data_IF_985931424984
#
_entry.id   IF_985931424984
#
_cell.length_a   1.000
_cell.length_b   1.000
_cell.length_c   1.000
_cell.angle_alpha   90.00
_cell.angle_beta   90.00
_cell.angle_gamma   90.00
#
_symmetry.space_group_name_H-M   'P 1'
#
loop_
_entity.id
_entity.type
_entity.pdbx_description
1 polymer ?
#
# COMPACT_ATOMS: atom_id res chain seq x y z
N UNK A 1 17.90 9.52 5.37
CA UNK A 1 17.96 9.17 4.19
C UNK A 1 17.76 9.83 3.22
N UNK A 2 16.49 10.45 3.23
CA UNK A 2 15.51 11.42 2.36
C UNK A 2 16.59 12.42 1.84
N UNK A 3 17.53 12.95 3.08
CA UNK A 3 17.93 14.58 2.72
C UNK A 3 18.37 14.13 1.70
N UNK A 4 19.56 13.23 1.23
CA UNK A 4 20.71 13.05 0.04
C UNK A 4 19.46 12.93 -1.33
N UNK A 5 18.72 12.37 -1.82
CA UNK A 5 18.16 12.08 -2.89
C UNK A 5 16.89 13.15 -3.31
N UNK A 6 16.59 14.27 -2.71
CA UNK A 6 15.70 15.11 -3.22
C UNK A 6 17.25 16.29 -3.84
N UNK A 7 18.43 16.54 -3.13
CA UNK A 7 19.45 17.27 -3.50
C UNK A 7 19.65 16.82 -4.57
N UNK A 8 19.77 15.46 -5.25
CA UNK A 8 20.66 15.06 -6.56
C UNK A 8 19.16 15.45 -7.50
N UNK A 9 17.74 15.07 -7.13
CA UNK A 9 16.79 15.00 -8.09
C UNK A 9 15.58 16.20 -7.49
N UNK A 10 15.82 17.32 -7.69
CA UNK A 10 15.04 18.18 -7.02
C UNK A 10 13.72 18.19 -7.81
N UNK A 11 13.50 17.45 -8.87
CA UNK A 11 11.88 17.25 -9.27
C UNK A 11 11.64 15.94 -9.66
N UNK A 12 12.28 15.59 -8.59
CA UNK A 12 11.77 13.65 -8.01
C UNK A 12 10.60 14.10 -6.69
N UNK A 13 9.38 13.61 -7.00
CA UNK A 13 8.66 13.22 -5.76
C UNK A 13 8.93 11.64 -5.46
N UNK A 14 9.43 12.01 -3.77
CA UNK A 14 9.62 10.90 -2.95
C UNK A 14 7.86 10.13 -2.18
N UNK A 15 8.07 9.07 -2.91
CA UNK A 15 6.97 8.62 -2.94
C UNK A 15 6.90 6.83 -1.23
N UNK A 16 6.04 6.63 -0.61
CA UNK A 16 6.38 4.91 0.37
C UNK A 16 6.79 4.26 -0.58
N UNK A 17 7.59 3.21 -0.58
CA UNK A 17 8.20 1.84 -1.29
C UNK A 17 6.74 1.47 -1.16
N UNK A 18 6.42 0.86 -2.62
CA UNK A 18 5.53 -0.33 -2.45
C UNK A 18 5.56 -1.80 -2.33
N UNK A 19 6.79 -2.26 -2.14
CA UNK A 19 7.57 -3.95 -1.68
C UNK A 19 7.11 -3.70 -0.17
N UNK A 20 7.53 -2.47 0.93
CA UNK A 20 7.24 -1.91 2.04
C UNK A 20 6.04 -2.24 2.88
N UNK A 21 4.81 -1.53 1.77
CA UNK A 21 3.51 -1.66 2.09
C UNK A 21 3.06 -2.72 2.15
N UNK A 22 3.21 -3.58 1.02
CA UNK A 22 3.01 -4.97 0.56
C UNK A 22 3.26 -6.26 2.13
N UNK A 23 4.78 -6.15 2.01
CA UNK A 23 5.23 -6.68 3.31
C UNK A 23 4.33 -6.50 4.19
N UNK A 24 3.96 -5.24 4.93
CA UNK A 24 3.29 -4.66 6.00
C UNK A 24 1.86 -5.23 5.92
N UNK A 25 1.44 -5.31 4.87
CA UNK A 25 -0.45 -5.90 4.66
C UNK A 25 0.21 -7.31 5.12
N UNK A 26 0.64 -8.25 4.41
CA UNK A 26 0.77 -9.37 4.69
C UNK A 26 1.08 -9.57 5.96
N UNK A 27 2.13 -9.00 6.44
CA UNK A 27 2.40 -9.47 8.18
C UNK A 27 0.98 -8.74 9.06
N UNK A 28 0.26 -8.21 8.24
CA UNK A 28 -1.05 -7.71 9.25
C UNK A 28 -1.79 -9.24 9.09
N UNK A 29 -1.87 -9.32 7.67
CA UNK A 29 -2.95 -10.44 7.51
C UNK A 29 -2.64 -11.80 8.56
N UNK A 30 -1.03 -11.84 8.53
CA UNK A 30 -0.51 -13.30 9.63
C UNK A 30 -1.10 -12.48 11.10
N UNK A 31 -0.60 -11.69 11.56
CA UNK A 31 -1.04 -11.54 13.08
C UNK A 31 -2.83 -11.62 13.37
N UNK A 32 -3.66 -10.73 11.92
CA UNK A 32 -5.04 -11.29 12.57
C UNK A 32 -5.62 -12.86 12.18
N UNK A 33 -4.59 -14.16 12.08
CA UNK A 33 -4.77 -14.89 11.62
C UNK A 33 -5.76 -15.48 10.66
N UNK A 34 -5.63 -14.67 9.28
CA UNK A 34 -6.17 -14.67 8.14
C UNK A 34 -5.34 -15.38 7.07
N UNK A 35 -3.96 -15.71 7.20
CA UNK A 35 -3.21 -15.87 5.88
C UNK A 35 -3.97 -17.48 5.74
N UNK A 36 -4.41 -18.60 6.25
CA UNK A 36 -4.83 -19.83 5.41
C UNK A 36 -5.91 -19.74 4.98
N UNK A 37 -6.65 -18.58 5.65
CA UNK A 37 -7.77 -18.07 4.71
C UNK A 37 -7.62 -16.78 3.38
N UNK A 38 -6.48 -16.45 3.23
CA UNK A 38 -5.59 -15.92 2.50
C UNK A 38 -5.02 -16.58 1.41
N UNK A 39 -4.33 -17.51 1.69
CA UNK A 39 -3.61 -18.65 0.52
C UNK A 39 -4.78 -19.40 0.20
N UNK A 40 -5.88 -19.54 0.98
CA UNK A 40 -7.33 -20.87 0.46
C UNK A 40 -8.34 -20.48 -0.35
N UNK A 41 -8.62 -19.27 -0.21
CA UNK A 41 -9.54 -18.51 -0.82
C UNK A 41 -9.26 -17.24 -1.81
N UNK A 42 -9.69 -17.57 -2.92
CA UNK A 42 -9.40 -16.78 -4.05
C UNK A 42 -10.15 -15.55 -3.95
N UNK A 43 -11.01 -15.35 -3.69
CA UNK A 43 -11.94 -13.94 -2.93
C UNK A 43 -11.29 -13.08 -2.04
N UNK A 44 -10.38 -13.79 -0.85
CA UNK A 44 -9.76 -13.27 -0.09
C UNK A 44 -7.90 -12.87 -0.27
N UNK A 45 -7.51 -13.72 -0.81
CA UNK A 45 -6.68 -13.35 -1.68
C UNK A 45 -6.71 -12.06 -2.81
N UNK A 46 -7.83 -12.00 -3.84
CA UNK A 46 -8.41 -10.82 -4.69
C UNK A 46 -8.32 -9.20 -3.76
N UNK A 47 -9.08 -10.09 -2.87
CA UNK A 47 -9.12 -8.72 -1.42
C UNK A 47 -8.25 -7.77 -0.80
N UNK A 48 -6.86 -8.85 -0.60
CA UNK A 48 -5.62 -8.64 0.03
C UNK A 48 -5.25 -7.82 -1.50
N UNK A 49 -5.27 -8.28 -2.39
CA UNK A 49 -4.25 -7.64 -3.33
C UNK A 49 -4.77 -6.61 -3.70
N UNK A 50 -5.62 -5.93 -4.06
CA UNK A 50 -6.51 -4.58 -3.42
C UNK A 50 -6.39 -3.76 -2.76
N UNK A 51 -5.76 -4.44 -1.77
CA UNK A 51 -5.59 -3.98 -0.44
C UNK A 51 -4.24 -3.01 -0.82
N UNK A 52 -3.30 -4.16 -1.44
CA UNK A 52 -1.96 -3.71 -1.79
C UNK A 52 -1.49 -3.04 -3.02
N UNK A 53 -2.67 -2.91 -3.72
CA UNK A 53 -2.30 -1.69 -5.04
C UNK A 53 -3.27 -0.04 -4.61
N UNK A 54 -4.18 -0.36 -3.44
CA UNK A 54 -3.96 0.96 -2.89
C UNK A 54 -3.20 2.35 -3.18
N UNK A 55 -2.01 2.43 -2.91
CA UNK A 55 -0.98 3.75 -3.31
C UNK A 55 -0.84 3.91 -4.58
N UNK A 56 -1.38 3.07 -5.89
CA UNK A 56 -1.49 3.74 -6.97
C UNK A 56 -2.37 3.37 -7.74
N UNK A 57 -3.88 3.92 -6.73
CA UNK A 57 -5.08 4.64 -7.15
C UNK A 57 -4.61 5.73 -7.20
N UNK A 58 -5.85 6.31 -8.54
CA UNK A 58 -5.52 8.00 -8.94
C UNK A 58 -6.81 8.60 -7.44
N UNK A 59 -6.08 9.44 -6.43
CA UNK A 59 -6.72 10.53 -5.10
C UNK A 59 -8.06 11.02 -6.21
N UNK A 60 -7.76 11.36 -7.01
CA UNK A 60 -8.45 12.55 -7.61
C UNK A 60 -10.02 11.91 -8.31
N UNK A 61 -10.02 10.41 -8.38
CA UNK A 61 -11.27 9.70 -9.05
C UNK A 61 -11.82 9.30 -7.74
N UNK A 62 -11.39 9.10 -6.11
CA UNK A 62 -11.73 9.07 -5.09
C UNK A 62 -11.43 10.37 -3.43
N UNK A 63 -11.88 10.78 -4.15
CA UNK A 63 -11.42 12.01 -2.95
C UNK A 63 -11.83 11.46 -1.57
N UNK A 64 -12.94 11.30 -1.53
CA UNK A 64 -14.07 10.55 -0.39
C UNK A 64 -12.64 9.87 0.70
N UNK A 65 -12.27 9.03 -0.36
CA UNK A 65 -11.29 7.93 0.46
C UNK A 65 -10.55 8.75 1.21
N UNK A 66 -9.98 9.46 1.19
CA UNK A 66 -8.60 10.17 1.44
C UNK A 66 -8.60 11.40 1.99
N UNK A 67 -9.94 12.60 1.58
CA UNK A 67 -9.66 13.49 1.97
C UNK A 67 -10.01 13.63 3.76
N UNK A 68 -10.11 12.63 4.56
CA UNK A 68 -10.57 12.31 5.98
C UNK A 68 -9.33 12.62 6.45
N UNK A 69 -8.37 12.69 5.87
CA UNK A 69 -6.85 12.45 7.04
C UNK A 69 -6.13 13.83 6.49
N UNK A 70 -6.06 14.65 6.10
CA UNK A 70 -5.73 16.14 5.65
C UNK A 70 -6.26 17.13 6.22
#
# INVERSE_FOLDING_TARGET
MACATLGFFPTSQLKGCAFHWSQAVLRRINEVGLKTTYERREAIHDLMSKMMAIPFLPTVQIPRAFNRYN
#
